data_IF_433973933740
#
_entry.id   IF_433973933740
#
_cell.length_a   1.000
_cell.length_b   1.000
_cell.length_c   1.000
_cell.angle_alpha   90.00
_cell.angle_beta   90.00
_cell.angle_gamma   90.00
#
_symmetry.space_group_name_H-M   'P 1'
#
loop_
_entity.id
_entity.type
_entity.pdbx_description
1 polymer ?
#
# COMPACT_ATOMS: atom_id res chain seq x y z
N UNK A 1 13.02 -5.40 -9.15
CA UNK A 1 11.66 -5.06 -9.84
C UNK A 1 10.59 -6.10 -9.70
N UNK A 2 10.20 -6.66 -11.00
CA UNK A 2 9.57 -7.81 -11.10
C UNK A 2 8.91 -8.49 -10.08
N UNK A 3 9.62 -9.01 -9.26
CA UNK A 3 9.81 -10.04 -7.98
C UNK A 3 8.88 -8.86 -6.94
N UNK A 4 9.32 -7.41 -6.97
CA UNK A 4 8.31 -6.56 -5.98
C UNK A 4 6.79 -6.60 -6.67
N UNK A 5 7.18 -6.06 -7.58
CA UNK A 5 5.53 -6.48 -8.34
C UNK A 5 4.62 -7.52 -8.17
N UNK A 6 5.62 -8.50 -7.99
CA UNK A 6 4.57 -9.75 -7.82
C UNK A 6 4.05 -9.97 -6.89
N UNK A 7 4.80 -9.28 -5.83
CA UNK A 7 4.68 -9.39 -4.27
C UNK A 7 3.52 -8.67 -3.75
N UNK A 8 3.69 -7.26 -4.65
CA UNK A 8 2.26 -6.31 -4.31
C UNK A 8 0.99 -6.92 -5.12
N UNK A 9 1.26 -7.91 -6.16
CA UNK A 9 0.06 -8.36 -6.62
C UNK A 9 -0.50 -9.80 -5.59
N UNK A 10 0.44 -10.10 -5.46
CA UNK A 10 0.22 -10.87 -4.33
C UNK A 10 -0.76 -10.92 -3.12
N UNK A 11 0.13 -9.66 -2.51
CA UNK A 11 -0.56 -9.14 -1.38
C UNK A 11 -1.95 -8.91 -1.39
N UNK A 12 -2.43 -7.89 -2.69
CA UNK A 12 -3.89 -7.36 -2.95
C UNK A 12 -4.58 -8.92 -3.34
N UNK A 13 -4.11 -9.71 -3.70
CA UNK A 13 -4.89 -11.26 -3.78
C UNK A 13 -5.01 -11.63 -2.30
N UNK A 14 -4.33 -12.02 -1.65
CA UNK A 14 -4.57 -12.36 -0.60
C UNK A 14 -5.26 -11.14 0.49
N UNK A 15 -5.41 -10.04 0.26
CA UNK A 15 -7.02 -9.31 0.86
C UNK A 15 -8.18 -9.56 0.32
N UNK A 16 -7.86 -9.87 -1.42
CA UNK A 16 -9.26 -9.98 -1.90
C UNK A 16 -9.49 -11.43 -1.15
N UNK A 17 -9.12 -12.71 -0.98
CA UNK A 17 -9.48 -13.66 -0.43
C UNK A 17 -10.38 -13.78 0.76
N UNK A 18 -9.17 -12.99 1.71
CA UNK A 18 -9.83 -12.75 2.98
C UNK A 18 -11.12 -11.77 3.27
N UNK A 19 -11.24 -10.60 2.55
CA UNK A 19 -12.52 -9.92 2.65
C UNK A 19 -13.63 -11.17 2.10
N UNK A 20 -13.52 -11.91 1.29
CA UNK A 20 -14.32 -13.13 0.62
C UNK A 20 -14.67 -14.32 2.33
N UNK A 21 -13.81 -14.45 2.64
CA UNK A 21 -13.86 -15.78 3.71
C UNK A 21 -14.20 -15.12 4.64
N UNK A 22 -14.43 -13.67 5.33
CA UNK A 22 -14.95 -13.12 6.31
C UNK A 22 -15.74 -12.21 6.30
N UNK A 23 -16.98 -12.51 4.81
CA UNK A 23 -17.97 -12.24 5.34
C UNK A 23 -17.53 -10.45 4.36
N UNK A 24 -17.02 -9.99 4.96
CA UNK A 24 -17.03 -8.51 4.75
C UNK A 24 -17.27 -7.90 3.20
N UNK A 25 -18.75 -6.97 3.37
CA UNK A 25 -19.88 -7.19 2.29
C UNK A 25 -19.37 -5.59 1.95
N UNK A 26 -18.58 -4.99 2.39
CA UNK A 26 -18.44 -3.62 1.97
C UNK A 26 -17.47 -3.24 2.91
N UNK A 27 -16.10 -2.65 1.91
CA UNK A 27 -14.68 -1.94 1.93
C UNK A 27 -15.29 -0.58 2.23
N UNK A 28 -16.22 0.27 2.18
CA UNK A 28 -16.67 1.44 3.24
C UNK A 28 -15.72 2.30 4.16
N UNK A 29 -15.41 0.90 5.09
CA UNK A 29 -14.66 1.66 6.88
C UNK A 29 -13.07 1.45 5.88
N UNK A 30 -13.17 1.38 4.98
CA UNK A 30 -11.24 1.32 4.09
C UNK A 30 -11.24 2.37 3.23
N UNK A 31 -12.06 2.96 2.36
CA UNK A 31 -12.07 3.66 1.71
C UNK A 31 -11.11 4.73 1.69
N UNK A 32 -10.81 5.68 3.04
CA UNK A 32 -9.39 6.35 2.55
C UNK A 32 -8.34 5.62 2.72
N UNK A 33 -8.13 4.80 3.25
CA UNK A 33 -6.74 3.89 2.79
C UNK A 33 -6.89 3.24 1.19
N UNK A 34 -7.57 3.00 1.29
CA UNK A 34 -7.54 2.07 -0.34
C UNK A 34 -7.11 3.72 -1.26
N UNK A 35 -8.04 4.90 -0.84
CA UNK A 35 -7.48 5.89 -1.67
C UNK A 35 -5.95 6.22 -1.77
N UNK A 36 -5.46 6.06 -0.41
CA UNK A 36 -4.07 6.33 -0.33
C UNK A 36 -3.01 5.23 -1.64
N UNK A 37 -3.64 4.24 -1.18
CA UNK A 37 -2.96 2.71 -1.62
C UNK A 37 -3.12 3.02 -3.70
N UNK A 38 -4.44 3.23 -4.27
CA UNK A 38 -4.08 3.92 -5.07
C UNK A 38 -3.08 4.87 -5.73
N UNK A 39 -3.19 6.12 -5.04
CA UNK A 39 -2.07 7.28 -4.99
C UNK A 39 -0.84 6.92 -5.30
N UNK A 40 -0.53 5.59 -4.30
CA UNK A 40 0.91 5.30 -4.00
C UNK A 40 1.20 4.05 -4.82
N UNK A 41 0.04 3.48 -5.85
CA UNK A 41 0.56 2.83 -7.13
C UNK A 41 0.51 3.68 -8.08
N UNK A 42 -0.26 4.76 -8.30
CA UNK A 42 0.02 5.97 -9.61
C UNK A 42 1.26 6.19 -9.69
N UNK A 43 2.00 6.74 -8.31
CA UNK A 43 3.43 7.08 -8.44
C UNK A 43 4.50 6.28 -8.91
N UNK A 44 4.05 5.05 -8.31
CA UNK A 44 4.94 3.91 -8.41
C UNK A 44 4.91 4.08 -9.93
N UNK A 45 3.66 3.72 -10.53
CA UNK A 45 3.66 3.52 -12.07
C UNK A 45 4.50 4.72 -13.06
N UNK A 46 3.98 6.53 -12.29
CA UNK A 46 4.94 7.17 -12.52
C UNK A 46 6.33 7.39 -12.94
N UNK A 47 6.79 6.64 -11.65
CA UNK A 47 7.89 6.45 -11.67
C UNK A 47 8.55 5.64 -12.74
N UNK A 48 8.07 3.96 -12.31
CA UNK A 48 8.70 3.24 -13.64
C UNK A 48 8.43 3.94 -14.93
N UNK A 49 7.23 4.62 -15.29
CA UNK A 49 7.31 5.39 -16.88
C UNK A 49 8.56 6.32 -16.73
N UNK A 50 9.13 7.09 -15.77
CA UNK A 50 10.15 8.12 -16.29
C UNK A 50 11.67 7.26 -15.94
N UNK A 51 11.85 5.85 -15.81
CA UNK A 51 13.07 5.56 -15.40
C UNK A 51 13.65 5.05 -17.46
N UNK A 52 12.86 4.39 -18.23
CA UNK A 52 13.56 4.60 -19.59
C UNK A 52 14.29 5.95 -20.38
N UNK A 53 13.49 7.09 -19.74
CA UNK A 53 13.76 8.18 -20.00
C UNK A 53 14.83 9.35 -19.15
N UNK A 54 15.60 8.52 -18.08
CA UNK A 54 16.36 8.79 -17.34
C UNK A 54 16.18 10.25 -16.41
N UNK A 55 14.28 10.05 -16.70
CA UNK A 55 14.05 11.44 -15.46
C UNK A 55 14.22 11.43 -14.19
N UNK A 56 15.25 11.38 -13.62
CA UNK A 56 15.50 10.99 -12.40
C UNK A 56 14.88 12.42 -11.12
N UNK A 57 14.97 13.96 -11.73
CA UNK A 57 13.81 14.43 -10.98
C UNK A 57 12.60 13.82 -10.61
N UNK A 58 11.87 13.16 -11.79
CA UNK A 58 10.45 12.79 -11.56
C UNK A 58 10.61 11.40 -11.14
N UNK A 59 11.67 10.41 -10.73
CA UNK A 59 11.86 9.34 -10.06
C UNK A 59 11.57 9.99 -8.81
N UNK A 60 12.73 10.66 -8.56
CA UNK A 60 12.80 11.39 -6.90
C UNK A 60 11.23 11.60 -6.14
N UNK A 61 11.10 12.44 -6.98
CA UNK A 61 9.47 13.14 -6.97
C UNK A 61 8.38 11.77 -6.41
N UNK A 62 8.45 10.77 -7.29
CA UNK A 62 7.24 9.76 -7.56
C UNK A 62 7.58 8.96 -6.05
N UNK A 63 9.10 8.61 -5.91
CA UNK A 63 9.64 7.68 -4.39
C UNK A 63 9.08 8.34 -3.69
N UNK A 64 9.69 9.84 -3.33
CA UNK A 64 9.47 10.43 -2.50
C UNK A 64 7.87 10.61 -1.76
N UNK A 65 6.84 11.00 -2.98
CA UNK A 65 5.37 11.35 -2.86
C UNK A 65 4.72 9.57 -1.80
N UNK A 66 5.79 8.11 -2.72
CA UNK A 66 5.62 7.02 -2.08
C UNK A 66 5.74 7.08 -0.31
N UNK A 67 6.77 7.83 0.00
CA UNK A 67 7.26 7.30 1.32
C UNK A 67 6.25 8.24 2.37
N UNK A 68 5.96 9.75 1.87
CA UNK A 68 4.97 10.28 2.32
C UNK A 68 3.28 9.92 2.76
N UNK A 69 2.96 8.94 1.56
CA UNK A 69 1.92 8.47 1.37
C UNK A 69 2.01 7.16 2.22
N UNK A 70 3.18 6.32 2.54
CA UNK A 70 3.20 5.49 3.04
C UNK A 70 2.66 5.60 4.69
N UNK A 71 3.70 7.08 4.64
CA UNK A 71 3.65 7.21 6.73
C UNK A 71 1.95 7.75 7.08
N UNK A 72 1.30 8.76 6.23
CA UNK A 72 -0.21 8.45 5.89
C UNK A 72 -1.03 7.38 6.05
N UNK A 73 -0.49 6.67 5.55
CA UNK A 73 -1.26 5.67 5.72
C UNK A 73 -1.35 4.40 6.84
N UNK A 74 0.28 4.64 7.46
CA UNK A 74 0.04 4.12 8.62
C UNK A 74 -0.51 4.55 9.55
N UNK A 75 -0.50 6.32 10.16
CA UNK A 75 -1.58 7.05 10.51
C UNK A 75 -2.85 6.57 10.43
N UNK A 76 -3.69 6.48 8.99
CA UNK A 76 -4.92 5.92 9.38
C UNK A 76 -5.04 4.84 9.50
N UNK A 77 -4.17 3.51 9.19
CA UNK A 77 -4.74 2.19 9.77
C UNK A 77 -4.41 2.41 11.40
N UNK A 78 -3.63 3.17 12.05
CA UNK A 78 -3.46 2.84 13.48
C UNK A 78 -4.79 3.75 14.01
N UNK A 79 -5.36 4.69 13.66
CA UNK A 79 -6.31 5.64 14.00
C UNK A 79 -7.82 4.81 13.76
N UNK A 80 -7.69 3.89 12.62
CA UNK A 80 -8.63 2.92 12.21
C UNK A 80 -8.64 1.90 13.42
N UNK A 81 -7.41 1.03 13.62
CA UNK A 81 -6.99 0.27 14.66
C UNK A 81 -7.84 0.66 15.78
N UNK A 82 -7.83 2.14 16.47
CA UNK A 82 -7.91 2.87 17.77
C UNK A 82 -9.01 2.60 17.99
N UNK A 83 -10.25 2.74 16.74
CA UNK A 83 -11.50 2.74 16.72
C UNK A 83 -12.33 1.26 16.88
N UNK A 84 -11.77 0.11 16.35
CA UNK A 84 -12.03 -0.93 16.10
C UNK A 84 -11.81 -1.15 18.01
N UNK A 85 -10.69 -1.43 18.05
CA UNK A 85 -10.38 -1.74 19.99
C UNK A 85 -11.22 -0.90 20.90
N UNK A 86 -12.19 0.17 20.81
CA UNK A 86 -13.21 0.46 21.41
C UNK A 86 -14.39 0.05 21.47
N UNK A 87 -14.74 -1.16 20.52
CA UNK A 87 -15.82 -1.79 20.18
C UNK A 87 -15.80 -3.02 20.98
N UNK A 88 -16.85 -3.76 21.43
CA UNK A 88 -17.43 -4.88 22.28
C UNK A 88 -17.45 -6.18 21.77
N UNK A 89 -17.68 -6.25 19.86
CA UNK A 89 -17.12 -7.04 19.34
C UNK A 89 -15.91 -7.48 18.79
N UNK A 90 -15.68 -8.34 19.90
CA UNK A 90 -14.43 -9.31 19.48
C UNK A 90 -13.95 -9.65 18.36
N UNK A 91 -15.77 -10.52 17.39
CA UNK A 91 -14.98 -11.07 16.44
C UNK A 91 -15.14 -10.20 15.20
N UNK A 92 -15.93 -9.23 15.17
CA UNK A 92 -15.81 -7.90 14.42
C UNK A 92 -14.33 -7.17 14.73
N UNK A 93 -14.22 -6.99 15.64
CA UNK A 93 -12.54 -6.47 15.76
C UNK A 93 -11.05 -7.29 15.24
N UNK A 94 -11.06 -8.93 15.47
CA UNK A 94 -9.94 -9.52 14.92
C UNK A 94 -10.61 -9.60 13.46
N UNK A 95 -11.56 -9.47 12.61
CA UNK A 95 -11.46 -9.68 11.50
C UNK A 95 -11.44 -8.31 10.20
N UNK A 96 -11.54 -6.96 11.16
CA UNK A 96 -10.98 -5.85 10.96
C UNK A 96 -9.75 -5.74 11.24
N UNK A 97 -8.93 -5.82 11.86
CA UNK A 97 -7.29 -5.70 12.09
C UNK A 97 -6.81 -6.74 11.23
N UNK A 98 -7.09 -8.05 10.80
CA UNK A 98 -6.77 -8.52 9.99
C UNK A 98 -6.76 -8.22 8.59
N UNK A 99 -7.66 -7.16 8.37
CA UNK A 99 -7.83 -6.08 7.00
C UNK A 99 -6.63 -5.26 6.99
N UNK A 100 -7.24 -4.41 7.92
CA UNK A 100 -5.95 -3.11 8.18
C UNK A 100 -4.21 -4.11 8.27
N UNK A 101 -3.88 -5.14 8.64
CA UNK A 101 -2.70 -5.45 8.36
C UNK A 101 -2.15 -6.22 6.65
N UNK A 102 -3.03 -6.96 6.21
CA UNK A 102 -3.67 -6.67 4.63
C UNK A 102 -2.82 -5.39 4.03
N UNK A 103 -3.74 -4.36 4.47
CA UNK A 103 -3.35 -2.96 3.92
C UNK A 103 -2.74 -2.73 3.72
N UNK A 104 -1.78 -2.40 4.99
CA UNK A 104 -0.38 -2.16 5.52
C UNK A 104 0.19 -2.85 4.92
N UNK A 105 0.81 -4.26 4.80
CA UNK A 105 0.93 -5.34 3.75
C UNK A 105 1.13 -4.87 2.27
N UNK A 106 0.53 -4.37 1.96
CA UNK A 106 0.07 -4.10 0.42
C UNK A 106 1.22 -2.20 0.21
N UNK A 107 0.98 -1.83 1.07
CA UNK A 107 1.41 -0.34 1.10
C UNK A 107 3.14 -0.54 1.15
N UNK A 108 3.53 -1.66 2.38
CA UNK A 108 4.97 -1.85 1.90
C UNK A 108 5.32 -2.52 1.29
N UNK A 109 5.20 -3.20 0.31
CA UNK A 109 5.32 -3.92 -0.90
C UNK A 109 5.36 -2.84 -1.69
N UNK A 110 4.59 -2.23 -2.31
CA UNK A 110 4.76 -0.42 -2.54
C UNK A 110 5.70 0.00 -2.72
N UNK A 111 5.71 0.53 -1.36
CA UNK A 111 6.97 1.46 -1.11
C UNK A 111 8.34 0.53 -0.88
N UNK A 112 8.63 -0.55 -0.81
CA UNK A 112 9.99 -1.67 -1.54
C UNK A 112 9.84 -1.57 -2.49
N UNK A 113 8.88 -1.46 -3.04
CA UNK A 113 9.23 -1.70 -4.86
C UNK A 113 9.35 0.07 -5.19
N UNK A 114 9.03 0.98 -4.86
CA UNK A 114 10.19 2.54 -4.46
C UNK A 114 10.87 2.70 -4.16
N UNK A 115 11.52 1.93 -3.68
CA UNK A 115 13.08 1.73 -3.11
C UNK A 115 13.91 1.11 -4.18
N UNK A 116 13.42 0.46 -4.54
CA UNK A 116 14.23 -0.45 -6.22
C UNK A 116 14.23 -0.04 -6.89
N UNK A 117 12.88 0.85 -7.50
CA UNK A 117 12.95 1.67 -8.43
C UNK A 117 14.28 3.06 -8.35
N UNK A 118 14.43 3.84 -6.83
CA UNK A 118 15.41 4.84 -6.54
C UNK A 118 16.68 4.29 -7.20
N UNK A 119 16.85 2.93 -6.45
CA UNK A 119 18.02 2.07 -6.48
C UNK A 119 18.51 2.09 -8.02
N UNK A 120 17.41 1.57 -8.76
CA UNK A 120 17.69 1.39 -10.26
C UNK A 120 18.05 2.74 -10.74
N UNK A 121 17.48 3.90 -10.88
CA UNK A 121 17.70 5.08 -11.00
C UNK A 121 19.23 5.62 -11.29
N UNK A 122 19.88 5.18 -9.78
CA UNK A 122 20.90 5.84 -8.92
C UNK A 122 22.36 4.93 -9.76
N UNK A 123 21.89 3.58 -10.31
CA UNK A 123 22.64 2.81 -10.95
C UNK A 123 22.63 2.82 -12.69
N UNK A 124 21.55 3.54 -13.16
CA UNK A 124 21.94 4.02 -14.49
C UNK A 124 22.35 4.92 -14.96
N UNK A 125 23.19 5.42 -14.29
CA UNK A 125 24.01 6.87 -13.73
C UNK A 125 25.32 6.25 -13.84
#
# INVERSE_FOLDING_TARGET
MITELDWVTLSVRHFQLETQVYELHSLSEYEAILAVLLEMVAALEGGILALPEKRLASIETSTRSIRDQYDSLIDLCAKATAQLMAQDDIKRIIRHKDMLLQLKEIAKRIHIAANTLEDMAIKVI
#
